data_IF_177187044884
#
_entry.id   IF_177187044884
#
_cell.length_a   1.000
_cell.length_b   1.000
_cell.length_c   1.000
_cell.angle_alpha   90.00
_cell.angle_beta   90.00
_cell.angle_gamma   90.00
#
_symmetry.space_group_name_H-M   'P 1'
#
loop_
_entity.id
_entity.type
_entity.pdbx_description
1 polymer ?
#
# COMPACT_ATOMS: atom_id res chain seq x y z
N UNK A 1 5.31 -18.03 -7.73
CA UNK A 1 4.36 -17.65 -9.26
C UNK A 1 3.03 -16.76 -8.49
N UNK A 2 3.22 -15.98 -9.72
CA UNK A 2 2.40 -14.94 -9.18
C UNK A 2 1.13 -15.51 -9.77
N UNK A 3 -0.11 -15.47 -9.41
CA UNK A 3 -1.56 -16.01 -9.71
C UNK A 3 -1.78 -14.59 -10.74
N UNK A 4 -3.17 -15.58 -11.48
CA UNK A 4 -3.49 -14.24 -12.56
C UNK A 4 -4.38 -12.95 -12.18
N UNK A 5 -4.25 -12.70 -10.84
CA UNK A 5 -4.86 -11.37 -9.59
C UNK A 5 -3.47 -10.64 -9.86
N UNK A 6 -2.38 -11.34 -9.89
CA UNK A 6 -1.34 -10.12 -9.21
C UNK A 6 -0.96 -10.05 -11.31
N UNK A 7 -0.93 -10.80 -12.28
CA UNK A 7 -0.82 -10.04 -13.71
C UNK A 7 -2.27 -9.14 -13.63
N UNK A 8 -3.01 -9.15 -13.90
CA UNK A 8 -3.95 -8.20 -13.53
C UNK A 8 -3.86 -6.73 -12.64
N UNK A 9 -3.72 -6.69 -11.62
CA UNK A 9 -2.83 -6.15 -10.84
C UNK A 9 -1.66 -4.99 -11.21
N UNK A 10 -0.52 -5.66 -12.01
CA UNK A 10 0.37 -5.02 -12.55
C UNK A 10 0.22 -4.41 -13.45
N UNK A 11 -0.94 -5.29 -14.59
CA UNK A 11 -1.19 -4.33 -15.75
C UNK A 11 -1.92 -2.64 -15.56
N UNK A 12 -3.09 -3.18 -14.31
CA UNK A 12 -3.36 -2.07 -14.08
C UNK A 12 -2.61 -0.55 -13.67
N UNK A 13 -1.44 -1.41 -13.05
CA UNK A 13 -0.45 -0.26 -12.18
C UNK A 13 0.22 0.82 -13.49
N UNK A 14 0.78 -0.35 -14.14
CA UNK A 14 1.57 -0.22 -15.88
C UNK A 14 0.50 0.82 -16.33
N UNK A 15 -0.92 0.84 -16.46
CA UNK A 15 -1.60 1.90 -16.95
C UNK A 15 -1.63 3.30 -16.15
N UNK A 16 -0.74 3.69 -15.14
CA UNK A 16 -0.72 4.76 -14.20
C UNK A 16 -2.22 4.65 -13.29
N UNK A 17 -3.10 3.39 -12.99
CA UNK A 17 -3.81 3.40 -11.93
C UNK A 17 -3.11 3.57 -10.88
N UNK A 18 -3.76 3.70 -9.45
CA UNK A 18 -3.39 3.72 -8.16
C UNK A 18 -4.34 2.13 -7.66
N UNK A 19 -3.56 1.41 -7.22
CA UNK A 19 -3.90 0.15 -6.89
C UNK A 19 -3.65 0.29 -5.10
N UNK A 20 -4.38 -0.12 -4.21
CA UNK A 20 -4.48 -0.56 -2.47
C UNK A 20 -5.59 -1.18 -2.04
N UNK A 21 -5.65 -1.22 -0.69
CA UNK A 21 -6.58 -1.06 0.69
C UNK A 21 -6.32 -0.59 1.65
N UNK A 22 -7.19 -0.59 2.36
CA UNK A 22 -6.94 -0.36 3.94
C UNK A 22 -7.76 -1.75 5.00
N UNK A 23 -6.83 -1.42 6.18
CA UNK A 23 -7.45 -2.63 6.22
C UNK A 23 -7.33 -2.34 8.27
N UNK A 24 -7.93 -2.67 9.49
CA UNK A 24 -7.80 -2.59 10.45
C UNK A 24 -7.14 -4.12 11.34
N UNK A 25 -6.30 -3.98 11.85
CA UNK A 25 -5.27 -5.24 12.50
C UNK A 25 -4.93 -5.10 13.59
N UNK A 26 -5.29 -6.00 14.22
CA UNK A 26 -4.67 -5.84 16.41
C UNK A 26 -2.90 -6.60 15.83
N UNK A 27 -2.82 -5.92 16.60
CA UNK A 27 -1.09 -5.67 16.84
C UNK A 27 -1.00 -5.61 18.63
N UNK A 28 -0.31 -6.66 19.11
CA UNK A 28 0.05 -6.84 20.42
C UNK A 28 -1.41 -6.20 21.39
N UNK A 29 -2.83 -6.57 21.02
CA UNK A 29 -3.81 -5.77 21.64
C UNK A 29 -4.18 -4.38 21.57
N UNK A 30 -2.90 -4.31 20.31
CA UNK A 30 -3.85 -2.46 20.25
C UNK A 30 -4.12 -2.78 18.20
N UNK A 31 -5.41 -2.00 18.07
CA UNK A 31 -6.19 -1.90 17.09
C UNK A 31 -5.17 -0.73 16.05
N UNK A 32 -4.67 -1.21 15.01
CA UNK A 32 -3.97 -0.19 14.20
C UNK A 32 -4.67 0.02 12.69
N UNK A 33 -5.21 1.16 12.27
CA UNK A 33 -5.65 1.13 10.49
C UNK A 33 -4.48 1.15 10.20
N UNK A 34 -3.88 0.46 9.40
CA UNK A 34 -3.10 0.84 7.96
C UNK A 34 -3.88 1.20 6.90
N UNK A 35 -3.10 1.49 5.86
CA UNK A 35 -3.56 1.88 4.25
C UNK A 35 -2.01 1.64 3.47
N UNK A 36 -2.66 0.64 2.45
CA UNK A 36 -1.33 0.62 1.56
C UNK A 36 -1.74 1.06 -0.12
N UNK A 37 -0.94 1.38 -0.39
CA UNK A 37 -0.75 1.74 -2.02
C UNK A 37 0.27 1.61 -3.00
N UNK A 38 -0.05 1.52 -4.18
CA UNK A 38 0.94 1.59 -5.23
C UNK A 38 0.53 2.31 -6.40
N UNK A 39 1.26 2.77 -7.10
CA UNK A 39 1.19 3.79 -8.68
C UNK A 39 2.23 3.79 -9.32
N UNK A 40 1.91 3.73 -10.45
CA UNK A 40 3.33 4.19 -11.67
C UNK A 40 3.30 5.53 -11.92
N UNK A 41 4.18 6.22 -11.59
CA UNK A 41 4.18 7.57 -11.82
C UNK A 41 5.87 7.95 -12.36
N UNK A 42 6.34 8.89 -13.60
CA UNK A 42 7.69 9.25 -13.88
C UNK A 42 8.37 8.15 -14.38
N UNK A 43 7.48 7.34 -14.48
CA UNK A 43 8.38 5.66 -15.02
C UNK A 43 8.43 5.14 -13.85
N UNK A 44 8.70 5.51 -12.81
CA UNK A 44 8.74 4.66 -11.37
C UNK A 44 7.23 3.88 -10.79
N UNK A 45 7.71 2.26 -9.50
CA UNK A 45 6.48 2.55 -9.06
C UNK A 45 7.01 2.97 -7.31
N UNK A 46 5.47 3.85 -7.21
CA UNK A 46 5.72 4.60 -5.88
C UNK A 46 4.69 3.60 -5.23
N UNK A 47 5.51 3.14 -3.79
CA UNK A 47 4.61 2.75 -2.96
C UNK A 47 3.91 3.65 -1.46
N UNK A 48 3.11 3.38 -0.75
CA UNK A 48 2.66 4.17 -0.41
C UNK A 48 2.24 2.92 1.00
N UNK A 49 3.12 3.26 2.14
CA UNK A 49 2.39 2.52 3.49
C UNK A 49 2.20 3.81 4.83
N UNK A 50 1.05 3.61 5.25
CA UNK A 50 0.18 4.59 6.27
C UNK A 50 -0.06 3.47 7.61
N UNK A 51 0.05 3.72 8.80
CA UNK A 51 -0.08 3.33 9.68
C UNK A 51 -0.37 4.07 11.16
N UNK A 52 -1.59 4.22 11.77
CA UNK A 52 -1.48 4.42 13.08
C UNK A 52 -2.14 3.67 13.91
N UNK A 53 -2.24 4.15 15.08
CA UNK A 53 -3.29 3.48 15.98
C UNK A 53 -4.55 4.04 16.31
N UNK A 54 -5.30 3.27 15.92
CA UNK A 54 -7.01 3.57 15.92
C UNK A 54 -7.04 4.62 16.80
N UNK A 55 -6.99 4.56 18.37
CA UNK A 55 -7.24 5.59 19.31
C UNK A 55 -6.92 7.12 18.88
N UNK A 56 -5.61 6.96 17.97
CA UNK A 56 -5.10 8.11 17.87
C UNK A 56 -5.17 8.52 16.01
N UNK A 57 -6.42 8.35 15.58
CA UNK A 57 -6.80 8.43 14.29
C UNK A 57 -7.17 9.80 14.21
N UNK A 58 -7.79 10.63 15.54
CA UNK A 58 -8.13 12.09 15.03
C UNK A 58 -7.03 12.99 15.35
N UNK A 59 -5.83 12.71 15.79
CA UNK A 59 -4.21 13.09 15.85
C UNK A 59 -3.46 12.54 15.51
N UNK A 60 -3.35 12.15 13.97
CA UNK A 60 -2.99 10.94 13.43
C UNK A 60 -1.56 11.72 12.73
N UNK A 61 -1.44 13.23 12.63
CA UNK A 61 0.08 13.98 12.13
C UNK A 61 0.98 13.49 13.25
N UNK A 62 0.78 13.07 14.61
CA UNK A 62 1.95 13.20 15.50
C UNK A 62 2.06 11.70 15.56
N UNK A 63 1.13 10.61 15.78
CA UNK A 63 1.29 9.36 15.86
C UNK A 63 1.45 8.52 14.77
N UNK A 64 1.29 8.61 13.34
CA UNK A 64 1.35 8.00 12.02
C UNK A 64 2.83 7.43 11.94
N UNK A 65 3.05 6.54 11.23
CA UNK A 65 4.15 5.96 10.58
C UNK A 65 3.93 6.22 9.01
N UNK A 66 4.58 6.78 7.98
CA UNK A 66 4.10 6.94 6.78
C UNK A 66 5.58 6.63 6.19
N UNK A 67 5.31 5.89 5.18
CA UNK A 67 7.17 5.24 4.19
C UNK A 67 6.01 5.36 2.87
N UNK A 68 6.91 6.42 2.35
CA UNK A 68 6.89 6.36 0.46
C UNK A 68 8.26 5.97 0.03
N UNK A 69 8.29 4.95 -1.01
CA UNK A 69 9.61 4.45 -1.50
C UNK A 69 8.89 4.25 -2.90
N UNK A 70 10.29 4.53 -3.96
CA UNK A 70 10.12 4.36 -5.08
C UNK A 70 11.01 3.74 -6.12
N UNK A 71 10.69 2.39 -6.90
CA UNK A 71 11.13 1.55 -7.51
C UNK A 71 11.17 1.60 -8.91
N UNK A 72 12.42 0.97 -9.41
CA UNK A 72 12.66 1.09 -11.09
C UNK A 72 11.75 0.21 -12.00
N UNK A 73 11.16 -1.05 -11.18
CA UNK A 73 10.36 -2.03 -11.37
C UNK A 73 9.21 -3.07 -10.39
N UNK A 74 8.07 -2.80 -10.48
CA UNK A 74 6.97 -3.59 -10.46
C UNK A 74 7.63 -5.02 -9.46
N UNK A 75 8.68 -5.99 -9.85
CA UNK A 75 8.68 -6.96 -8.71
C UNK A 75 9.29 -6.05 -7.18
N UNK A 76 10.13 -5.08 -7.08
CA UNK A 76 10.65 -4.95 -5.87
C UNK A 76 9.70 -3.96 -5.34
N UNK A 77 8.86 -3.49 -6.04
CA UNK A 77 8.03 -2.89 -5.56
C UNK A 77 6.90 -3.86 -4.52
N UNK A 78 6.50 -5.15 -5.22
CA UNK A 78 5.85 -6.31 -4.79
C UNK A 78 6.39 -6.47 -3.17
N UNK A 79 7.94 -7.14 -3.90
CA UNK A 79 8.83 -7.47 -2.63
C UNK A 79 9.38 -6.67 -1.10
N UNK A 80 8.91 -5.64 -1.53
CA UNK A 80 8.82 -4.63 -0.27
C UNK A 80 7.46 -4.73 0.10
N UNK A 81 6.18 -5.08 -0.22
CA UNK A 81 4.93 -4.87 0.62
C UNK A 81 4.91 -6.40 0.72
N UNK A 82 5.74 -7.38 0.48
CA UNK A 82 5.59 -8.87 0.61
C UNK A 82 6.77 -9.04 2.11
N UNK A 83 7.47 -8.36 2.41
CA UNK A 83 8.81 -8.24 3.22
C UNK A 83 7.98 -7.34 4.21
N UNK A 84 6.64 -6.71 4.46
CA UNK A 84 5.94 -6.06 5.38
C UNK A 84 5.36 -6.66 5.65
N UNK A 85 5.09 -7.94 5.12
CA UNK A 85 4.09 -8.79 5.23
C UNK A 85 2.25 -8.23 4.75
N UNK A 86 2.28 -7.57 3.60
CA UNK A 86 1.40 -7.09 3.11
C UNK A 86 0.98 -8.15 2.35
N UNK A 87 -1.06 -8.98 2.19
CA UNK A 87 -1.18 -9.63 1.52
C UNK A 87 -1.64 -8.54 -0.10
N UNK A 88 -0.89 -8.47 -1.32
CA UNK A 88 -0.93 -8.18 -2.47
C UNK A 88 -2.12 -8.85 -3.02
N UNK A 89 -2.82 -9.79 -3.10
CA UNK A 89 -3.89 -10.38 -3.35
C UNK A 89 -5.20 -9.19 -2.36
N UNK A 90 -5.36 -8.97 -1.80
CA UNK A 90 -5.95 -7.91 -1.67
C UNK A 90 -6.26 -5.98 -2.42
N UNK A 91 -5.36 -6.14 -2.59
CA UNK A 91 -4.96 -4.91 -3.37
C UNK A 91 -6.08 -4.99 -5.21
N UNK A 92 -6.67 -3.46 -4.34
CA UNK A 92 -7.88 -3.09 -5.59
C UNK A 92 -7.77 -2.22 -5.83
N UNK A 93 -9.04 -1.18 -6.42
CA UNK A 93 -9.28 0.02 -6.72
C UNK A 93 -9.74 0.94 -5.36
N UNK A 94 -8.52 1.32 -4.95
CA UNK A 94 -8.46 2.25 -4.03
C UNK A 94 -8.88 4.02 -4.11
N UNK A 95 -10.25 3.97 -2.90
CA UNK A 95 -10.81 5.55 -3.41
C UNK A 95 -9.98 6.35 -2.29
N UNK A 96 -10.09 8.11 -2.56
CA UNK A 96 -9.27 9.18 -2.08
C UNK A 96 -8.04 9.88 -2.56
N UNK A 97 -7.51 10.77 -2.26
CA UNK A 97 -6.08 11.42 -2.41
C UNK A 97 -5.13 10.69 -1.54
N UNK A 98 -4.26 10.27 -2.45
CA UNK A 98 -3.13 9.26 -1.83
C UNK A 98 -1.89 10.60 -2.44
N UNK A 99 -0.39 10.61 -1.23
CA UNK A 99 0.40 11.15 -1.09
C UNK A 99 1.69 11.18 -2.13
N UNK A 100 0.97 10.56 -3.65
CA UNK A 100 1.58 9.98 -4.79
C UNK A 100 1.86 11.25 -5.62
#
# INVERSE_FOLDING_TARGET
MAGISVKNLAFSIEKGKVRGFDEVRDVNGERYYFQYAIKKQGGKYCTYLFCVLESKMETFEDYAMEELNEFANAEDAFDYFWLKQVDIEKFSSIKGVLPF
#
